data_IF_962194740339
#
_entry.id   IF_962194740339
#
_cell.length_a   1.000
_cell.length_b   1.000
_cell.length_c   1.000
_cell.angle_alpha   90.00
_cell.angle_beta   90.00
_cell.angle_gamma   90.00
#
_symmetry.space_group_name_H-M   'P 1'
#
loop_
_entity.id
_entity.type
_entity.pdbx_description
1 polymer ?
#
# COMPACT_ATOMS: atom_id res chain seq x y z
N UNK A 1 -11.87 11.57 -22.77
CA UNK A 1 -10.82 11.68 -21.48
C UNK A 1 -11.28 11.19 -19.93
N UNK A 2 -13.09 12.08 -19.78
CA UNK A 2 -13.38 11.74 -18.36
C UNK A 2 -13.96 9.95 -17.87
N UNK A 3 -14.39 9.52 -18.58
CA UNK A 3 -14.43 8.02 -18.52
C UNK A 3 -13.32 7.07 -17.81
N UNK A 4 -12.12 7.63 -18.29
CA UNK A 4 -10.97 7.10 -18.01
C UNK A 4 -10.24 7.74 -16.55
N UNK A 5 -10.83 9.43 -16.63
CA UNK A 5 -9.74 10.16 -15.38
C UNK A 5 -10.86 10.07 -13.95
N UNK A 6 -12.18 9.68 -14.08
CA UNK A 6 -12.55 10.19 -13.03
C UNK A 6 -12.54 8.66 -12.15
N UNK A 7 -12.94 7.57 -12.94
CA UNK A 7 -11.99 6.49 -12.10
C UNK A 7 -11.04 6.26 -11.53
N UNK A 8 -10.16 6.72 -11.91
CA UNK A 8 -8.90 6.95 -11.70
C UNK A 8 -8.34 8.12 -10.40
N UNK A 9 -9.25 8.99 -10.24
CA UNK A 9 -9.44 10.70 -9.21
C UNK A 9 -10.24 9.92 -7.96
N UNK A 10 -11.08 8.72 -7.86
CA UNK A 10 -12.25 8.32 -6.98
C UNK A 10 -11.15 7.19 -6.33
N UNK A 11 -10.76 6.40 -7.13
CA UNK A 11 -9.64 5.65 -6.85
C UNK A 11 -8.64 5.76 -6.00
N UNK A 12 -7.69 7.40 -5.87
CA UNK A 12 -7.47 8.09 -5.53
C UNK A 12 -7.60 8.97 -4.52
N UNK A 13 -8.80 9.14 -4.38
CA UNK A 13 -9.47 9.57 -2.94
C UNK A 13 -10.24 8.61 -1.97
N UNK A 14 -10.52 7.34 -2.51
CA UNK A 14 -10.38 6.58 -1.49
C UNK A 14 -9.11 5.48 -0.84
N UNK A 15 -8.10 5.79 -1.56
CA UNK A 15 -6.77 5.52 -1.02
C UNK A 15 -6.45 6.20 0.23
N UNK A 16 -6.98 7.36 -0.24
CA UNK A 16 -6.24 8.53 0.82
C UNK A 16 -6.84 8.47 2.17
N UNK A 17 -8.45 8.57 1.08
CA UNK A 17 -9.49 8.02 2.53
C UNK A 17 -9.33 7.06 3.68
N UNK A 18 -8.50 5.77 3.13
CA UNK A 18 -8.49 4.69 4.14
C UNK A 18 -6.89 5.15 5.35
N UNK A 19 -5.97 5.93 4.23
CA UNK A 19 -4.75 6.09 5.34
C UNK A 19 -5.27 7.49 5.60
N UNK A 20 -6.44 7.91 5.99
CA UNK A 20 -6.87 8.99 6.88
C UNK A 20 -7.46 8.45 8.16
N UNK A 21 -8.23 7.62 7.45
CA UNK A 21 -8.93 6.74 8.76
C UNK A 21 -8.25 6.22 9.46
N UNK A 22 -7.25 4.73 8.85
CA UNK A 22 -6.25 4.53 9.49
C UNK A 22 -5.79 5.55 10.91
N UNK A 23 -5.14 6.86 10.37
CA UNK A 23 -4.47 7.59 11.42
C UNK A 23 -5.15 7.90 11.98
N UNK A 24 -6.87 8.25 11.54
CA UNK A 24 -7.44 8.91 12.65
C UNK A 24 -8.45 7.88 13.70
N UNK A 25 -8.43 6.59 13.11
CA UNK A 25 -8.79 5.30 14.45
C UNK A 25 -7.30 5.00 15.53
N UNK A 26 -6.60 5.46 15.02
CA UNK A 26 -5.08 5.01 15.74
C UNK A 26 -4.80 6.25 16.96
N UNK A 27 -5.25 7.08 16.61
CA UNK A 27 -5.11 8.22 17.16
C UNK A 27 -5.99 8.04 18.32
N UNK A 28 -7.26 7.23 18.69
CA UNK A 28 -8.45 6.88 19.55
C UNK A 28 -8.12 5.74 20.50
N UNK A 29 -6.58 5.01 20.27
CA UNK A 29 -6.51 3.99 21.03
C UNK A 29 -5.78 3.99 22.05
N UNK A 30 -6.44 3.59 23.25
CA UNK A 30 -6.41 4.11 24.54
C UNK A 30 -6.09 2.88 25.67
N UNK A 31 -4.30 3.02 25.46
CA UNK A 31 -3.88 2.00 26.56
C UNK A 31 -3.28 2.45 28.08
N UNK A 32 -3.35 2.02 28.83
CA UNK A 32 -2.47 2.04 30.15
C UNK A 32 -0.82 2.43 30.01
N UNK A 33 -0.63 1.98 29.02
CA UNK A 33 1.17 2.33 29.05
C UNK A 33 1.99 3.27 27.99
N UNK A 34 1.13 3.28 26.80
CA UNK A 34 1.67 4.78 26.32
C UNK A 34 0.13 5.99 25.81
N UNK A 35 0.54 7.03 25.58
CA UNK A 35 -0.22 7.90 25.14
C UNK A 35 -0.46 7.88 23.72
N UNK A 36 -2.27 8.45 23.18
CA UNK A 36 -2.42 7.73 21.81
C UNK A 36 -1.97 8.60 20.54
N UNK A 37 -1.43 9.37 21.38
CA UNK A 37 -0.14 10.73 20.09
C UNK A 37 1.25 9.90 20.06
N UNK A 38 1.62 8.89 20.76
CA UNK A 38 3.06 7.88 20.60
C UNK A 38 2.49 6.86 20.08
N UNK A 39 1.29 6.64 19.68
CA UNK A 39 1.28 5.44 18.68
C UNK A 39 0.60 5.99 17.16
N UNK A 40 0.24 7.41 17.47
CA UNK A 40 0.37 7.59 15.76
C UNK A 40 1.35 7.68 15.48
N UNK A 41 2.07 8.79 16.11
CA UNK A 41 3.73 8.91 15.49
C UNK A 41 4.41 8.11 15.18
N UNK A 42 4.60 6.73 16.23
CA UNK A 42 5.27 5.34 15.79
C UNK A 42 4.05 4.80 14.59
N UNK A 43 2.91 4.72 14.18
CA UNK A 43 2.65 4.49 12.75
C UNK A 43 2.67 5.30 12.01
N UNK A 44 2.74 6.19 11.88
CA UNK A 44 3.30 7.28 11.34
C UNK A 44 4.31 6.94 10.63
N UNK A 45 5.49 7.24 11.36
CA UNK A 45 7.16 7.02 11.05
C UNK A 45 7.27 5.65 10.37
N UNK A 46 6.92 4.76 11.29
CA UNK A 46 6.80 3.21 10.62
C UNK A 46 6.12 2.85 9.03
N UNK A 47 4.92 3.74 8.71
CA UNK A 47 4.61 3.87 7.47
C UNK A 47 5.78 4.52 6.49
N UNK A 48 6.49 5.66 6.82
CA UNK A 48 7.12 6.57 6.30
C UNK A 48 8.34 5.64 6.10
N UNK A 49 9.15 5.30 6.81
CA UNK A 49 10.22 4.14 6.82
C UNK A 49 10.15 3.15 5.51
N UNK A 50 8.41 2.28 5.72
CA UNK A 50 8.20 1.16 4.76
C UNK A 50 8.18 1.37 3.90
N UNK A 51 7.67 2.76 2.96
CA UNK A 51 7.24 3.45 1.77
C UNK A 51 8.75 3.84 1.84
N UNK A 52 9.14 4.01 2.45
CA UNK A 52 10.92 4.64 1.29
C UNK A 52 11.38 2.93 1.30
N UNK A 53 11.44 2.10 1.59
CA UNK A 53 11.55 0.71 1.34
C UNK A 53 11.26 -0.01 0.26
N UNK A 54 9.72 0.29 -0.06
CA UNK A 54 8.96 -0.91 -0.67
C UNK A 54 8.24 0.22 -2.06
N UNK A 55 8.77 1.30 -2.12
CA UNK A 55 8.40 2.51 -3.11
C UNK A 55 9.02 2.40 -4.47
N UNK A 56 10.49 2.12 -4.36
CA UNK A 56 11.03 1.75 -5.51
C UNK A 56 10.63 0.73 -6.29
N UNK A 57 10.56 -0.40 -5.71
CA UNK A 57 10.27 -1.73 -6.54
C UNK A 57 8.66 -1.51 -6.53
N UNK A 58 8.01 -0.97 -6.62
CA UNK A 58 6.46 -0.38 -6.85
C UNK A 58 6.16 0.74 -7.67
N UNK A 59 7.30 1.22 -7.85
CA UNK A 59 7.86 2.73 -9.02
C UNK A 59 8.06 1.78 -10.12
N UNK A 60 9.19 0.94 -10.08
CA UNK A 60 9.31 0.27 -11.46
C UNK A 60 8.12 -0.73 -12.08
N UNK A 61 7.51 -0.96 -11.34
CA UNK A 61 6.09 -1.89 -12.05
C UNK A 61 5.36 -0.82 -12.97
N UNK A 62 5.46 0.44 -12.58
CA UNK A 62 4.41 1.17 -13.35
C UNK A 62 5.06 1.10 -14.98
N UNK A 63 6.10 0.16 -15.29
CA UNK A 63 6.09 0.27 -16.92
C UNK A 63 5.31 -0.71 -17.52
N UNK A 64 4.67 -1.83 -16.40
CA UNK A 64 3.98 -2.42 -17.20
C UNK A 64 2.96 -2.16 -17.89
N UNK A 65 2.07 -0.57 -17.20
CA UNK A 65 1.29 -0.45 -18.12
C UNK A 65 1.70 0.41 -19.55
N UNK A 66 2.61 0.82 -19.47
CA UNK A 66 3.30 1.26 -21.11
C UNK A 66 3.24 -0.49 -22.07
N UNK A 67 3.90 -1.47 -21.28
CA UNK A 67 3.94 -2.84 -22.00
C UNK A 67 2.95 -3.53 -22.91
N UNK A 68 1.93 -3.45 -21.45
CA UNK A 68 0.25 -4.35 -21.53
C UNK A 68 -0.42 -3.02 -22.94
N UNK A 69 0.08 -1.52 -23.15
CA UNK A 69 -0.46 -0.95 -24.01
C UNK A 69 -0.25 -1.13 -25.33
N UNK A 70 1.50 -1.45 -25.18
CA UNK A 70 1.80 -1.95 -26.21
C UNK A 70 1.09 -3.35 -27.39
N UNK A 71 1.34 -4.23 -26.33
CA UNK A 71 1.12 -5.66 -26.75
C UNK A 71 -0.99 -5.22 -26.98
N UNK A 72 -1.56 -4.31 -26.39
CA UNK A 72 -3.20 -4.24 -26.64
C UNK A 72 -3.12 -3.66 -28.15
N UNK A 73 -2.60 -2.49 -28.51
CA UNK A 73 -2.17 -1.73 -29.64
C UNK A 73 -1.53 -2.65 -30.53
N UNK A 74 -0.92 -3.81 -30.56
CA UNK A 74 -0.34 -4.66 -31.54
C UNK A 74 -1.28 -5.37 -31.70
N UNK A 75 -2.51 -5.92 -31.16
CA UNK A 75 -3.94 -6.79 -31.27
C UNK A 75 -3.21 -8.15 -30.77
N UNK A 76 -1.89 -8.13 -29.82
CA UNK A 76 -1.87 -8.85 -28.90
C UNK A 76 -1.80 -9.14 -27.46
N UNK A 77 -3.11 -10.14 -27.44
CA UNK A 77 -3.99 -9.54 -25.80
C UNK A 77 -3.04 -11.19 -25.44
N UNK A 78 -2.33 -12.07 -25.82
CA UNK A 78 -1.92 -13.24 -25.35
C UNK A 78 -0.67 -12.40 -24.59
N UNK A 79 0.30 -11.66 -25.46
CA UNK A 79 1.47 -11.21 -24.68
C UNK A 79 1.09 -10.44 -23.80
N UNK A 80 -0.21 -9.46 -23.63
CA UNK A 80 -0.52 -8.59 -22.00
C UNK A 80 -0.40 -9.38 -20.89
N UNK A 81 -1.21 -10.51 -21.00
CA UNK A 81 -1.31 -11.69 -19.89
C UNK A 81 0.07 -12.02 -19.38
N UNK A 82 1.09 -12.46 -20.50
CA UNK A 82 2.70 -13.03 -20.26
C UNK A 82 2.85 -11.46 -19.58
N UNK A 83 3.11 -10.47 -19.64
CA UNK A 83 3.46 -8.93 -19.14
C UNK A 83 2.88 -9.31 -17.94
N UNK A 84 1.79 -9.36 -17.59
CA UNK A 84 1.31 -9.37 -15.90
C UNK A 84 1.71 -10.16 -15.15
N UNK A 85 1.84 -11.54 -15.76
CA UNK A 85 2.30 -12.69 -14.64
C UNK A 85 4.04 -12.20 -14.61
N UNK A 86 4.68 -11.76 -15.60
CA UNK A 86 6.11 -11.90 -15.76
C UNK A 86 6.06 -10.19 -14.04
N UNK A 87 5.21 -9.37 -14.34
CA UNK A 87 5.42 -8.15 -13.61
C UNK A 87 5.40 -8.83 -12.18
N UNK A 88 3.99 -9.62 -11.90
CA UNK A 88 3.65 -10.14 -10.48
C UNK A 88 4.76 -10.74 -10.16
N UNK A 89 5.64 -11.80 -10.96
CA UNK A 89 6.51 -12.85 -10.54
C UNK A 89 8.25 -12.05 -10.07
N UNK A 90 8.19 -10.80 -10.52
CA UNK A 90 9.55 -10.08 -10.47
C UNK A 90 9.03 -8.94 -9.34
N UNK A 91 7.96 -8.52 -9.38
CA UNK A 91 7.49 -7.84 -8.13
C UNK A 91 7.65 -8.55 -7.05
N UNK A 92 7.00 -9.61 -6.71
CA UNK A 92 6.86 -10.51 -5.59
C UNK A 92 8.28 -10.78 -5.04
N UNK A 93 9.41 -11.23 -6.30
CA UNK A 93 10.59 -11.67 -5.80
C UNK A 93 11.73 -10.23 -5.39
N UNK A 94 11.25 -9.02 -6.43
CA UNK A 94 12.44 -7.94 -5.46
C UNK A 94 11.60 -7.51 -4.17
N UNK A 95 10.76 -7.46 -4.11
CA UNK A 95 9.95 -7.23 -2.64
C UNK A 95 10.46 -7.77 -1.30
N UNK A 96 10.89 -9.39 -1.34
CA UNK A 96 11.49 -10.41 -0.39
C UNK A 96 12.89 -9.55 0.16
N UNK A 97 13.61 -8.88 -0.69
CA UNK A 97 14.97 -8.40 -0.15
C UNK A 97 14.42 -6.88 0.83
N UNK A 98 12.88 -6.07 0.02
CA UNK A 98 12.99 -5.10 1.14
C UNK A 98 11.82 -5.24 2.39
N UNK A 99 11.25 -6.72 2.75
CA UNK A 99 10.44 -7.16 3.28
C UNK A 99 11.39 -7.21 5.01
N UNK A 100 13.13 -7.09 4.91
CA UNK A 100 14.34 -7.80 5.37
C UNK A 100 13.92 -6.23 6.05
N UNK A 101 14.43 -5.08 5.36
CA UNK A 101 14.27 -3.71 5.72
C UNK A 101 13.23 -3.01 7.04
N UNK A 102 12.24 -3.84 7.24
CA UNK A 102 11.14 -4.15 7.89
C UNK A 102 11.54 -3.90 9.45
N UNK A 103 12.74 -5.06 9.98
CA UNK A 103 13.39 -5.58 10.96
C UNK A 103 14.16 -4.57 11.62
N UNK A 104 14.46 -3.20 10.62
CA UNK A 104 15.39 -2.56 10.86
C UNK A 104 14.80 -1.29 11.07
N UNK A 105 13.32 -0.99 10.85
CA UNK A 105 12.49 0.76 11.29
C UNK A 105 12.85 0.96 12.50
N UNK A 106 13.13 0.24 13.44
CA UNK A 106 13.51 0.85 14.99
C UNK A 106 15.13 1.39 14.98
N UNK A 107 15.97 0.77 14.45
CA UNK A 107 17.03 1.01 14.03
C UNK A 107 17.16 2.50 13.58
N UNK A 108 16.50 2.71 12.58
CA UNK A 108 16.48 3.58 11.57
C UNK A 108 15.96 5.07 11.92
N UNK A 109 14.74 4.66 12.86
CA UNK A 109 14.40 6.00 13.57
C UNK A 109 14.96 6.54 14.99
N UNK A 110 15.71 5.61 15.71
CA UNK A 110 17.01 5.33 16.34
C UNK A 110 18.03 6.16 15.75
N UNK A 111 18.58 6.48 14.89
CA UNK A 111 19.47 6.72 14.10
C UNK A 111 19.33 7.96 13.69
N UNK A 112 17.80 8.68 13.14
CA UNK A 112 17.24 10.13 12.76
C UNK A 112 17.18 10.41 14.31
N UNK A 113 16.99 10.01 15.21
CA UNK A 113 17.40 10.85 16.45
C UNK A 113 16.25 10.99 17.38
N UNK A 114 14.60 9.97 16.72
CA UNK A 114 13.35 9.86 17.08
C UNK A 114 13.16 9.09 18.83
N UNK A 115 12.82 9.64 19.92
CA UNK A 115 12.35 9.13 21.17
C UNK A 115 12.55 7.18 21.06
N UNK A 116 13.02 6.98 21.83
CA UNK A 116 13.31 5.16 21.80
C UNK A 116 12.12 4.42 21.92
N UNK A 117 10.80 5.29 23.04
CA UNK A 117 9.59 4.48 23.38
C UNK A 117 8.95 4.86 21.75
N UNK A 118 8.70 5.70 21.24
CA UNK A 118 8.24 6.03 19.75
C UNK A 118 8.49 4.81 18.80
N UNK A 119 9.97 5.08 18.80
CA UNK A 119 10.97 3.96 17.73
C UNK A 119 10.47 2.54 17.81
N UNK A 120 10.86 2.24 19.30
CA UNK A 120 10.34 0.66 19.86
C UNK A 120 8.61 0.49 19.08
N UNK A 121 7.89 1.21 18.97
CA UNK A 121 6.62 0.97 18.71
C UNK A 121 6.74 0.68 17.14
N UNK A 122 6.89 1.50 16.86
CA UNK A 122 7.23 1.99 15.22
C UNK A 122 8.07 0.51 14.76
N UNK A 123 8.59 0.29 15.62
CA UNK A 123 9.79 -1.39 14.62
C UNK A 123 8.63 -2.22 14.70
N UNK A 124 7.90 -2.06 16.26
CA UNK A 124 6.93 -3.70 16.14
C UNK A 124 5.99 -3.19 15.00
N UNK A 125 5.37 -1.96 15.32
CA UNK A 125 3.88 -2.00 13.72
C UNK A 125 4.94 -2.73 12.67
N UNK A 126 5.79 -2.25 12.50
CA UNK A 126 6.74 -3.17 10.93
C UNK A 126 6.57 -3.81 10.56
N UNK A 127 7.20 -4.66 11.80
CA UNK A 127 6.79 -6.25 11.45
C UNK A 127 5.79 -6.67 11.40
N UNK A 128 4.37 -6.22 11.91
CA UNK A 128 3.19 -6.79 11.48
C UNK A 128 2.63 -6.39 10.08
N UNK A 129 3.22 -4.76 10.03
CA UNK A 129 3.16 -4.66 8.27
C UNK A 129 3.68 -5.00 7.41
N UNK A 130 4.87 -6.25 7.84
CA UNK A 130 5.11 -7.40 6.65
C UNK A 130 4.50 -7.98 5.36
N UNK A 131 3.52 -8.39 5.62
CA UNK A 131 2.27 -8.85 4.94
C UNK A 131 2.17 -8.54 4.25
N UNK A 132 1.02 -6.94 4.51
CA UNK A 132 0.94 -6.34 3.49
C UNK A 132 1.54 -5.59 1.73
N UNK A 133 2.61 -5.40 1.73
CA UNK A 133 3.65 -5.46 0.29
C UNK A 133 3.26 -5.87 -0.46
N UNK A 134 3.61 -7.40 -0.47
CA UNK A 134 3.59 -8.56 -1.64
C UNK A 134 1.57 -8.77 -1.92
N UNK A 135 0.70 -8.80 -1.26
CA UNK A 135 -0.64 -8.51 -1.91
C UNK A 135 -0.87 -7.23 -2.80
N UNK A 136 -0.16 -5.96 -2.18
CA UNK A 136 -0.43 -4.12 -2.92
C UNK A 136 0.27 -4.90 -3.90
N UNK A 137 1.64 -5.31 -4.16
CA UNK A 137 2.14 -5.14 -5.68
C UNK A 137 1.14 -6.08 -6.31
N UNK A 138 0.82 -7.37 -6.25
CA UNK A 138 -0.16 -8.06 -7.11
C UNK A 138 -1.27 -6.65 -7.56
N UNK A 139 -2.24 -6.55 -6.14
CA UNK A 139 -2.72 -5.50 -6.67
C UNK A 139 -2.65 -4.17 -7.61
N UNK A 140 -1.45 -4.00 -7.26
CA UNK A 140 -1.19 -2.80 -8.51
C UNK A 140 -0.72 -3.12 -9.84
N UNK A 141 -0.22 -4.42 -10.13
CA UNK A 141 -0.09 -5.25 -11.31
C UNK A 141 -1.16 -5.58 -12.15
N UNK A 142 -2.52 -6.02 -11.19
CA UNK A 142 -3.75 -6.28 -12.17
C UNK A 142 -4.33 -4.67 -12.00
N UNK A 143 -4.22 -3.86 -11.47
CA UNK A 143 -4.93 -1.99 -11.49
C UNK A 143 -4.05 -1.53 -12.72
N UNK A 144 -2.53 -1.93 -13.17
CA UNK A 144 -1.78 -1.20 -14.30
C UNK A 144 -2.33 -2.07 -15.94
N UNK A 145 -2.71 -3.26 -15.04
CA UNK A 145 -2.97 -3.88 -16.15
C UNK A 145 -4.47 -3.94 -17.35
N UNK A 146 -5.47 -3.56 -16.41
CA UNK A 146 -6.77 -3.31 -16.76
C UNK A 146 -7.10 -1.80 -16.83
N UNK A 147 -5.59 -0.96 -16.43
CA UNK A 147 -5.68 0.62 -16.87
C UNK A 147 -5.18 0.64 -18.09
N UNK A 148 -4.46 0.19 -18.89
CA UNK A 148 -4.30 -0.18 -20.10
C UNK A 148 -4.91 -0.77 -21.09
N UNK A 149 -5.88 -1.49 -20.83
CA UNK A 149 -6.97 -1.68 -21.66
C UNK A 149 -7.96 -1.02 -21.43
N UNK A 150 -8.21 -0.09 -21.04
CA UNK A 150 -9.28 1.64 -20.89
C UNK A 150 -9.95 1.10 -19.88
N UNK A 151 -10.43 -0.14 -19.01
CA UNK A 151 -10.89 -0.61 -17.87
C UNK A 151 -10.78 -0.46 -16.78
N UNK A 152 -10.94 0.53 -16.28
CA UNK A 152 -10.28 1.24 -14.84
C UNK A 152 -11.66 1.06 -13.66
N UNK A 153 -12.35 0.85 -14.17
CA UNK A 153 -13.87 0.91 -13.29
C UNK A 153 -13.62 -0.25 -12.15
N UNK A 154 -13.29 -1.75 -12.77
CA UNK A 154 -13.03 -2.76 -11.52
C UNK A 154 -12.02 -2.06 -10.41
N UNK A 155 -11.22 -1.36 -10.08
CA UNK A 155 -10.30 -1.14 -9.51
C UNK A 155 -10.75 -0.04 -8.99
N UNK A 156 -11.71 1.23 -9.25
CA UNK A 156 -12.58 1.95 -8.15
C UNK A 156 -13.70 1.04 -8.00
N UNK A 157 -14.25 0.06 -8.25
CA UNK A 157 -15.36 -0.16 -7.47
C UNK A 157 -14.32 -0.98 -6.15
N UNK A 158 -12.95 -1.62 -6.35
CA UNK A 158 -12.52 -2.22 -5.70
C UNK A 158 -12.11 -1.60 -4.79
N UNK A 159 -11.87 0.11 -5.06
CA UNK A 159 -11.18 0.97 -3.75
C UNK A 159 -12.53 1.69 -3.17
N UNK A 160 -13.23 1.56 -3.92
CA UNK A 160 -14.72 1.95 -2.86
C UNK A 160 -14.84 1.09 -2.08
N UNK A 161 -14.82 -0.42 -1.88
CA UNK A 161 -15.59 -1.30 -1.36
C UNK A 161 -14.66 -1.26 -0.27
N UNK A 162 -12.85 -1.42 -0.67
CA UNK A 162 -12.07 -1.91 0.42
C UNK A 162 -11.95 -0.42 1.66
N UNK A 163 -12.21 0.74 0.89
CA UNK A 163 -12.26 1.88 2.33
C UNK A 163 -13.84 1.66 2.85
N UNK A 164 -15.10 1.31 2.75
CA UNK A 164 -15.80 1.10 3.47
C UNK A 164 -15.35 -0.29 4.50
N UNK A 165 -14.68 -1.23 4.08
CA UNK A 165 -14.63 -2.57 4.63
C UNK A 165 -13.01 -1.69 5.77
N UNK A 166 -12.29 -1.25 5.47
CA UNK A 166 -11.39 -0.73 6.22
C UNK A 166 -11.79 0.05 7.32
N UNK A 167 -12.56 0.99 7.46
CA UNK A 167 -13.09 1.87 8.09
C UNK A 167 -14.05 0.89 9.02
N UNK A 168 -14.90 0.09 8.45
CA UNK A 168 -15.81 -0.90 9.82
C UNK A 168 -14.52 -1.87 10.22
N UNK A 169 -13.10 -2.52 9.67
CA UNK A 169 -12.54 -3.14 10.42
C UNK A 169 -11.63 -2.20 11.56
N UNK A 170 -10.99 -1.33 11.35
CA UNK A 170 -10.68 -0.19 12.28
C UNK A 170 -11.60 -0.09 13.40
N UNK A 171 -12.79 0.17 13.09
CA UNK A 171 -14.05 0.03 14.25
C UNK A 171 -14.07 -1.08 15.09
N UNK A 172 -14.36 -2.19 14.47
CA UNK A 172 -14.09 -3.49 15.26
C UNK A 172 -13.08 -3.42 16.19
N UNK A 173 -11.77 -3.22 15.67
CA UNK A 173 -10.50 -3.66 15.86
C UNK A 173 -10.18 -2.69 17.05
N UNK A 174 -10.32 -1.12 16.74
CA UNK A 174 -9.95 0.13 18.00
C UNK A 174 -10.87 0.01 18.82
N UNK A 175 -12.18 -0.18 18.79
CA UNK A 175 -13.66 0.30 19.55
C UNK A 175 -13.69 -0.77 20.43
N UNK A 176 -13.74 -2.52 19.78
CA UNK A 176 -13.88 -3.49 20.30
C UNK A 176 -15.67 -3.90 19.90
N UNK A 177 -16.33 -4.15 18.73
CA UNK A 177 -17.75 -4.58 18.57
C UNK A 177 -18.16 -4.81 19.73
#
# INVERSE_FOLDING_TARGET
>A
MMNLGLPLAVSFFCRMGMASTDSAFVGHIQDAHHSPETYLAAAVLSDMCVNVFVTPALAFNQVLNALVGQAMGSGNPKMAGIWLQQSVFWLSLSMLPFLAGFFYVEECLLFLGFPADVSRVAGVYAVYNIVWPIPNGVYQCMRFYFQAQGLPRPAMYNNIAFLFINALLNWIFVFGG
#
